data_IF_200431575609
#
_entry.id   IF_200431575609
#
_cell.length_a   1.000
_cell.length_b   1.000
_cell.length_c   1.000
_cell.angle_alpha   90.00
_cell.angle_beta   90.00
_cell.angle_gamma   90.00
#
_symmetry.space_group_name_H-M   'P 1'
#
loop_
_entity.id
_entity.type
_entity.pdbx_description
1 polymer ?
#
# COMPACT_ATOMS: atom_id res chain seq x y z
N UNK A 1 -18.06 12.33 -6.85
CA UNK A 1 -18.28 12.06 -8.25
C UNK A 1 -17.01 11.41 -8.98
N UNK A 2 -17.21 10.49 -9.55
CA UNK A 2 -16.47 9.52 -10.03
C UNK A 2 -16.02 9.88 -11.13
N UNK A 3 -17.24 10.88 -11.86
CA UNK A 3 -16.78 11.23 -13.14
C UNK A 3 -15.88 12.05 -13.35
N UNK A 4 -15.86 12.92 -12.07
CA UNK A 4 -14.93 14.18 -12.17
C UNK A 4 -13.38 13.56 -12.17
N UNK A 5 -13.32 12.96 -10.86
CA UNK A 5 -12.39 12.48 -10.27
C UNK A 5 -11.32 11.48 -11.70
N UNK A 6 -12.06 10.64 -12.47
CA UNK A 6 -11.77 10.17 -13.74
C UNK A 6 -11.14 10.95 -14.42
N UNK A 7 -11.72 12.00 -15.16
CA UNK A 7 -11.27 12.77 -16.22
C UNK A 7 -10.54 13.91 -16.05
N UNK A 8 -10.05 14.34 -14.36
CA UNK A 8 -8.50 15.09 -14.34
C UNK A 8 -6.96 14.61 -13.94
N UNK A 9 -7.65 13.20 -13.84
CA UNK A 9 -5.97 12.47 -13.51
C UNK A 9 -5.24 11.88 -14.40
N UNK A 10 -5.66 11.56 -15.74
CA UNK A 10 -4.82 10.88 -16.76
C UNK A 10 -5.64 11.17 -18.27
N UNK A 11 -4.79 11.33 -19.11
CA UNK A 11 -5.08 12.11 -20.43
C UNK A 11 -6.29 11.04 -20.96
N UNK A 12 -7.21 11.45 -21.96
CA UNK A 12 -7.93 10.39 -22.76
C UNK A 12 -6.41 9.50 -23.30
N UNK A 13 -5.87 9.54 -24.01
CA UNK A 13 -4.92 9.06 -24.63
C UNK A 13 -4.06 7.95 -23.88
N UNK A 14 -3.65 8.52 -22.63
CA UNK A 14 -3.19 7.46 -21.35
C UNK A 14 -4.45 6.14 -21.41
N UNK A 15 -5.71 6.70 -21.17
CA UNK A 15 -6.67 5.84 -20.93
C UNK A 15 -7.27 4.86 -22.15
N UNK A 16 -6.56 4.79 -23.34
CA UNK A 16 -6.59 4.38 -25.08
C UNK A 16 -5.53 3.41 -24.43
N UNK A 17 -4.54 3.96 -24.25
CA UNK A 17 -3.31 3.04 -24.34
C UNK A 17 -2.93 1.67 -22.72
N UNK A 18 -4.00 2.38 -22.03
CA UNK A 18 -3.77 1.35 -20.68
C UNK A 18 -5.19 0.71 -21.29
N UNK A 19 -6.03 0.93 -22.07
CA UNK A 19 -6.98 -0.53 -22.79
C UNK A 19 -6.65 -1.25 -23.81
N UNK A 20 -5.82 -0.98 -24.74
CA UNK A 20 -5.16 -1.46 -25.67
C UNK A 20 -3.85 -2.65 -24.77
N UNK A 21 -3.42 -2.00 -24.02
CA UNK A 21 -2.02 -3.27 -23.19
C UNK A 21 -3.49 -4.09 -22.77
N UNK A 22 -4.01 -3.71 -21.90
CA UNK A 22 -5.29 -4.75 -20.81
C UNK A 22 -5.85 -5.96 -22.45
N UNK A 23 -5.99 -5.40 -23.64
CA UNK A 23 -6.47 -6.44 -24.72
C UNK A 23 -5.42 -6.92 -25.03
N UNK A 24 -4.18 -6.62 -25.08
CA UNK A 24 -3.22 -7.36 -25.72
C UNK A 24 -2.81 -7.98 -24.90
N UNK A 25 -2.49 -8.01 -23.66
CA UNK A 25 -1.94 -8.60 -22.79
C UNK A 25 -2.99 -8.78 -21.22
N UNK A 26 -4.71 -10.00 -21.69
CA UNK A 26 -5.35 -10.28 -20.92
C UNK A 26 -4.80 -10.63 -19.60
N UNK A 27 -3.77 -11.83 -19.72
CA UNK A 27 -3.83 -12.65 -18.61
C UNK A 27 -2.17 -11.39 -17.84
N UNK A 28 -1.46 -10.50 -17.74
CA UNK A 28 -1.09 -9.44 -17.37
C UNK A 28 -1.40 -8.36 -16.95
N UNK A 29 -0.81 -7.76 -15.83
CA UNK A 29 -1.19 -6.57 -14.99
C UNK A 29 -0.30 -5.57 -15.66
N UNK A 30 -1.52 -4.27 -15.78
CA UNK A 30 -0.48 -2.89 -16.19
C UNK A 30 -0.23 -2.35 -15.29
N UNK A 31 0.93 -1.91 -15.15
CA UNK A 31 2.08 -1.17 -14.16
C UNK A 31 1.86 0.12 -14.67
N UNK A 32 1.60 1.09 -13.67
CA UNK A 32 1.99 2.32 -14.33
C UNK A 32 3.30 2.84 -13.44
N UNK A 33 4.29 3.98 -14.54
CA UNK A 33 5.21 3.72 -13.97
C UNK A 33 5.58 5.37 -14.43
N UNK A 34 5.91 6.38 -13.20
CA UNK A 34 6.08 7.90 -13.25
C UNK A 34 7.76 7.74 -13.52
N UNK A 35 7.35 8.45 -14.84
CA UNK A 35 9.11 9.19 -15.60
C UNK A 35 10.07 9.25 -14.98
N UNK A 36 9.47 10.90 -14.30
CA UNK A 36 9.85 12.36 -13.97
C UNK A 36 9.35 12.49 -12.64
N UNK A 37 10.54 13.11 -11.65
CA UNK A 37 9.87 13.11 -10.38
C UNK A 37 10.16 11.75 -9.67
N UNK A 38 9.36 12.28 -7.67
CA UNK A 38 9.19 11.21 -6.97
C UNK A 38 7.33 11.26 -7.26
N UNK A 39 7.45 9.42 -7.10
CA UNK A 39 6.12 9.43 -7.48
C UNK A 39 5.46 9.38 -5.98
N UNK A 40 3.75 9.69 -5.92
CA UNK A 40 3.49 9.51 -5.16
C UNK A 40 3.54 10.67 -3.39
N UNK A 41 4.09 11.86 -4.23
CA UNK A 41 4.49 13.34 -3.54
C UNK A 41 2.83 13.51 -3.65
N UNK A 42 2.65 14.76 -2.20
CA UNK A 42 1.04 15.49 -2.15
C UNK A 42 0.63 14.72 -0.64
N UNK A 43 -0.64 14.93 -0.69
CA UNK A 43 -1.92 15.16 0.39
C UNK A 43 -2.39 13.64 0.48
N UNK A 44 -3.57 13.85 -0.81
CA UNK A 44 -4.88 12.95 -0.85
C UNK A 44 -4.01 11.36 -1.80
N UNK A 45 -3.15 10.42 -1.45
CA UNK A 45 -2.39 9.55 -1.64
C UNK A 45 -3.69 8.22 -1.52
N UNK A 46 -4.32 8.04 -0.92
CA UNK A 46 -5.23 6.80 -1.08
C UNK A 46 -6.18 7.15 -2.11
N UNK A 47 -6.20 8.44 -2.40
CA UNK A 47 -6.78 8.35 -3.93
C UNK A 47 -6.19 8.44 -5.31
N UNK A 48 -5.33 8.44 -4.83
CA UNK A 48 -3.87 8.14 -5.83
C UNK A 48 -4.07 6.90 -6.44
N UNK A 49 -4.25 6.55 -5.29
CA UNK A 49 -4.32 4.50 -5.32
C UNK A 49 -5.18 3.87 -5.62
N UNK A 50 -6.07 4.47 -5.50
CA UNK A 50 -8.06 4.17 -6.02
C UNK A 50 -7.82 4.38 -7.34
N UNK A 51 -7.58 5.53 -8.07
CA UNK A 51 -7.21 5.66 -9.04
C UNK A 51 -6.41 4.79 -9.99
N UNK A 52 -5.32 4.36 -9.14
CA UNK A 52 -5.01 3.72 -10.23
C UNK A 52 -5.11 2.56 -10.34
N UNK A 53 -5.84 1.73 -9.63
CA UNK A 53 -6.32 0.36 -9.03
C UNK A 53 -7.42 0.33 -10.02
N UNK A 54 -8.49 1.87 -10.78
CA UNK A 54 -9.68 1.72 -11.28
C UNK A 54 -8.74 1.50 -12.68
N UNK A 55 -7.71 2.37 -13.39
CA UNK A 55 -7.44 2.42 -14.29
C UNK A 55 -7.05 1.10 -15.00
N UNK A 56 -6.10 0.82 -14.16
CA UNK A 56 -5.46 -0.64 -14.23
C UNK A 56 -5.76 -1.71 -14.06
N UNK A 57 -6.14 -1.92 -13.00
CA UNK A 57 -7.32 -3.11 -13.04
C UNK A 57 -8.01 -3.70 -14.05
N UNK A 58 -8.43 -4.85 -13.83
CA UNK A 58 -9.45 -5.57 -14.69
C UNK A 58 -10.50 -4.93 -14.09
N UNK A 59 -11.73 -4.92 -15.20
CA UNK A 59 -13.26 -4.12 -14.09
C UNK A 59 -13.97 -5.47 -13.37
N UNK A 60 -13.70 -5.55 -12.16
CA UNK A 60 -14.10 -6.10 -11.39
C UNK A 60 -16.00 -4.98 -11.18
N UNK A 61 -16.98 -6.04 -10.68
CA UNK A 61 -17.89 -5.25 -10.67
C UNK A 61 -18.17 -3.67 -10.39
N UNK A 62 -18.92 -2.62 -10.61
CA UNK A 62 -19.01 -1.60 -11.00
C UNK A 62 -19.99 -1.84 -8.70
N UNK A 63 -20.10 -2.75 -8.73
CA UNK A 63 -20.55 -2.81 -7.40
C UNK A 63 -20.20 -3.38 -5.76
N UNK A 64 -18.64 -3.50 -6.26
CA UNK A 64 -17.64 -4.30 -5.29
C UNK A 64 -16.38 -3.32 -5.58
N UNK A 65 -16.11 -2.11 -4.86
CA UNK A 65 -15.18 -0.93 -4.84
C UNK A 65 -13.72 -1.45 -4.68
N UNK A 66 -13.79 -2.70 -3.88
CA UNK A 66 -12.63 -3.51 -3.22
C UNK A 66 -12.09 -4.41 -3.26
N UNK A 67 -13.00 -5.23 -4.26
CA UNK A 67 -12.25 -6.62 -4.69
C UNK A 67 -11.31 -6.50 -6.23
N UNK A 68 -9.94 -7.33 -5.39
CA UNK A 68 -8.77 -7.29 -6.39
C UNK A 68 -8.81 -6.43 -7.21
N UNK A 69 -8.09 -5.38 -7.38
CA UNK A 69 -6.99 -4.43 -7.74
C UNK A 69 -6.00 -3.92 -7.12
N UNK A 70 -5.37 -4.67 -6.73
CA UNK A 70 -3.92 -4.67 -6.37
C UNK A 70 -3.22 -3.67 -7.30
N UNK A 71 -3.08 -2.27 -7.13
CA UNK A 71 -2.49 -1.55 -8.20
C UNK A 71 -0.43 -1.64 -8.25
N UNK A 72 -0.40 -1.76 -9.22
CA UNK A 72 1.48 -1.93 -9.66
C UNK A 72 1.38 -0.94 -9.84
N UNK A 73 2.35 -0.02 -9.56
CA UNK A 73 3.00 0.97 -9.58
C UNK A 73 4.81 1.12 -9.34
N UNK A 74 4.85 2.30 -10.53
CA UNK A 74 6.88 2.26 -9.65
C UNK A 74 7.00 3.80 -10.28
N UNK A 75 8.23 4.14 -9.62
CA UNK A 75 8.65 5.06 -9.82
C UNK A 75 10.36 4.90 -10.29
N UNK A 76 10.68 6.04 -11.36
CA UNK A 76 11.76 5.65 -12.19
C UNK A 76 12.75 6.67 -10.82
N UNK A 77 12.60 7.68 -10.36
CA UNK A 77 12.93 8.53 -9.63
C UNK A 77 12.80 8.71 -8.03
N UNK A 78 12.47 7.52 -7.48
CA UNK A 78 12.01 7.11 -6.32
C UNK A 78 10.59 7.43 -6.52
N UNK A 79 9.94 6.35 -5.25
CA UNK A 79 8.75 6.76 -4.63
C UNK A 79 8.38 6.80 -3.12
N UNK A 80 7.85 7.96 -2.68
CA UNK A 80 7.59 8.22 -1.95
C UNK A 80 7.50 6.78 -0.53
N UNK A 81 8.08 7.15 0.71
CA UNK A 81 7.74 6.02 1.56
C UNK A 81 6.33 5.60 2.26
N UNK A 82 5.57 7.12 2.29
CA UNK A 82 4.23 6.71 2.62
C UNK A 82 3.50 6.55 1.50
N UNK A 83 3.52 7.08 0.47
CA UNK A 83 2.96 6.08 -0.98
C UNK A 83 2.92 4.80 -1.23
N UNK A 84 4.41 4.84 -0.71
CA UNK A 84 4.82 2.99 -0.70
C UNK A 84 4.13 2.19 0.37
N UNK A 85 4.22 2.64 1.40
CA UNK A 85 3.30 2.43 2.62
C UNK A 85 1.58 2.15 2.36
N UNK A 86 1.07 3.56 1.72
CA UNK A 86 -0.36 3.18 1.17
C UNK A 86 -1.03 2.13 -0.02
N UNK A 87 0.26 2.17 -1.03
CA UNK A 87 -0.39 1.04 -1.84
C UNK A 87 0.01 -0.52 -1.59
N UNK A 88 0.78 -0.37 0.00
CA UNK A 88 0.78 -1.81 0.55
C UNK A 88 0.00 -2.52 1.48
N UNK A 89 -0.67 -0.88 1.82
CA UNK A 89 -2.09 -1.27 2.40
C UNK A 89 -3.62 -1.78 1.89
N UNK A 90 -3.68 -1.40 0.63
CA UNK A 90 -4.24 -1.73 -0.35
C UNK A 90 -4.26 -3.38 -1.15
N UNK A 91 -2.92 -3.48 -0.58
CA UNK A 91 -2.59 -5.19 -1.15
C UNK A 91 -2.02 -4.74 -2.68
N UNK A 92 -1.35 -3.13 -2.90
CA UNK A 92 -0.85 -3.21 -4.34
C UNK A 92 0.49 -3.79 -3.74
N UNK A 93 1.52 -3.60 -4.85
CA UNK A 93 2.64 -3.26 -5.19
C UNK A 93 3.15 -2.24 -5.92
N UNK A 94 4.01 -1.53 -4.76
CA UNK A 94 4.45 -0.23 -5.27
C UNK A 94 6.26 -0.61 -5.06
N UNK A 95 6.85 -0.22 -6.36
CA UNK A 95 8.26 0.18 -6.91
C UNK A 95 9.09 0.46 -7.03
N UNK A 96 10.42 0.76 -6.35
CA UNK A 96 11.34 1.81 -6.36
C UNK A 96 11.86 1.60 -7.20
N UNK A 97 12.08 2.00 -8.78
CA UNK A 97 13.10 1.39 -9.94
C UNK A 97 14.71 2.00 -9.43
N UNK A 98 14.91 2.61 -8.78
CA UNK A 98 16.05 3.73 -8.66
C UNK A 98 16.64 3.52 -9.81
N UNK A 99 16.30 3.79 -11.00
CA UNK A 99 16.48 4.34 -12.59
C UNK A 99 17.56 5.09 -12.83
N UNK A 100 17.25 6.29 -11.96
CA UNK A 100 18.26 7.96 -12.13
C UNK A 100 19.57 7.28 -11.60
N UNK A 101 21.14 7.05 -12.16
CA UNK A 101 22.12 7.04 -10.95
C UNK A 101 23.26 8.58 -11.81
N UNK A 102 24.23 8.73 -10.85
CA UNK A 102 24.50 9.78 -11.16
C UNK A 102 25.79 9.67 -12.42
N UNK A 103 25.80 10.12 -13.34
CA UNK A 103 26.43 10.00 -14.89
C UNK A 103 27.79 10.51 -14.02
N UNK A 104 28.74 9.24 -14.32
CA UNK A 104 29.93 9.12 -13.48
C UNK A 104 31.38 9.55 -14.94
N UNK A 105 32.34 10.09 -14.47
CA UNK A 105 33.43 10.46 -15.94
C UNK A 105 34.16 9.44 -15.67
N UNK A 106 35.74 9.34 -16.38
CA UNK A 106 36.46 8.47 -16.69
C UNK A 106 37.22 8.49 -15.75
N UNK A 107 37.33 9.03 -14.54
CA UNK A 107 38.20 9.86 -12.88
C UNK A 107 36.95 9.16 -11.86
N UNK A 108 35.98 8.17 -12.20
CA UNK A 108 35.27 7.85 -11.50
C UNK A 108 34.37 8.72 -10.43
N UNK A 109 34.66 9.91 -10.65
CA UNK A 109 33.60 10.97 -9.90
C UNK A 109 32.50 11.46 -10.64
N UNK A 110 30.82 11.94 -10.18
CA UNK A 110 29.93 12.09 -10.89
C UNK A 110 30.48 13.69 -11.81
N UNK A 111 29.98 13.81 -12.54
CA UNK A 111 29.82 14.75 -13.85
C UNK A 111 28.67 15.67 -13.69
N UNK A 112 29.24 16.79 -13.23
CA UNK A 112 28.38 18.47 -12.71
C UNK A 112 27.62 18.75 -13.83
N UNK A 113 26.71 19.57 -13.72
CA UNK A 113 26.31 20.27 -15.03
C UNK A 113 26.68 21.90 -13.92
N UNK A 114 26.23 23.08 -15.03
CA UNK A 114 26.25 24.38 -14.50
C UNK A 114 26.40 24.67 -13.48
N UNK A 115 25.56 24.16 -12.74
CA UNK A 115 25.08 25.00 -11.46
C UNK A 115 25.78 23.84 -10.09
N UNK A 116 26.41 22.93 -10.40
CA UNK A 116 27.43 22.40 -9.47
C UNK A 116 26.76 20.70 -9.16
N UNK A 117 25.20 20.38 -9.17
CA UNK A 117 24.79 19.08 -9.56
C UNK A 117 24.81 17.80 -10.21
N UNK A 118 24.84 17.13 -9.62
CA UNK A 118 25.21 15.59 -10.36
C UNK A 118 24.42 15.45 -11.14
N UNK A 119 24.91 15.53 -12.94
CA UNK A 119 24.14 15.38 -14.04
C UNK A 119 23.45 13.66 -13.73
N UNK A 120 22.10 13.19 -13.81
CA UNK A 120 21.72 12.23 -13.90
C UNK A 120 21.46 11.48 -15.01
N UNK A 121 21.68 10.77 -15.30
CA UNK A 121 21.37 9.40 -16.27
C UNK A 121 21.23 7.95 -15.88
N UNK A 122 19.66 7.54 -16.71
CA UNK A 122 18.92 6.06 -16.92
C UNK A 122 19.62 5.23 -17.23
N UNK A 123 19.57 4.35 -16.22
CA UNK A 123 20.72 3.01 -16.17
C UNK A 123 20.02 2.01 -16.91
N UNK A 124 18.56 2.08 -17.02
CA UNK A 124 17.98 1.25 -18.27
C UNK A 124 16.63 1.72 -18.93
N UNK A 125 16.11 1.98 -20.25
CA UNK A 125 14.92 2.19 -20.10
C UNK A 125 13.79 1.00 -20.34
N UNK A 126 12.55 1.88 -20.28
CA UNK A 126 11.30 0.91 -19.86
C UNK A 126 10.55 1.87 -20.37
N UNK A 127 9.80 1.45 -21.99
CA UNK A 127 9.62 1.58 -22.58
C UNK A 127 7.73 1.46 -22.76
N UNK A 128 6.65 1.99 -22.78
CA UNK A 128 5.18 1.74 -22.62
C UNK A 128 5.04 0.40 -23.56
N UNK A 129 4.75 -0.71 -22.80
CA UNK A 129 4.33 -2.08 -23.77
C UNK A 129 5.10 -3.28 -22.93
N UNK A 130 6.20 -2.71 -22.80
CA UNK A 130 7.46 -4.24 -21.95
C UNK A 130 6.88 -4.49 -21.09
N UNK A 131 6.70 -5.64 -21.30
CA UNK A 131 6.60 -6.66 -20.10
C UNK A 131 7.88 -7.15 -19.18
N UNK A 132 7.60 -6.85 -17.91
CA UNK A 132 8.50 -7.23 -16.89
C UNK A 132 7.93 -8.24 -16.23
N UNK A 133 8.81 -9.30 -15.42
CA UNK A 133 8.35 -10.19 -14.17
C UNK A 133 9.26 -9.25 -12.54
N UNK A 134 7.44 -9.79 -12.30
CA UNK A 134 7.75 -9.78 -10.70
C UNK A 134 7.94 -10.66 -10.04
N UNK A 135 9.27 -11.34 -9.85
CA UNK A 135 9.35 -12.62 -8.85
C UNK A 135 8.93 -12.62 -7.37
N UNK A 136 8.10 -12.83 -6.84
CA UNK A 136 7.86 -12.20 -5.57
C UNK A 136 8.18 -13.26 -4.29
N UNK A 137 8.61 -14.54 -5.07
CA UNK A 137 9.86 -15.15 -4.09
C UNK A 137 11.17 -14.79 -3.90
N UNK A 138 11.63 -14.49 -4.40
CA UNK A 138 12.79 -14.27 -4.45
C UNK A 138 13.06 -12.36 -4.83
N UNK A 139 11.67 -11.88 -4.52
CA UNK A 139 11.75 -10.44 -4.57
C UNK A 139 12.15 -9.22 -5.47
N UNK A 140 12.42 -9.44 -6.36
CA UNK A 140 13.31 -9.23 -7.98
C UNK A 140 12.04 -8.46 -8.82
N UNK A 141 12.11 -7.31 -9.10
CA UNK A 141 11.92 -7.39 -10.82
C UNK A 141 12.77 -7.43 -11.96
N UNK A 142 12.05 -8.11 -13.42
CA UNK A 142 13.19 -8.45 -14.35
C UNK A 142 12.96 -7.28 -15.51
N UNK A 143 13.54 -7.56 -16.09
CA UNK A 143 13.08 -6.97 -17.79
C UNK A 143 12.53 -8.14 -18.24
N UNK A 144 12.53 -8.03 -19.52
CA UNK A 144 11.97 -9.26 -20.42
C UNK A 144 12.59 -10.21 -21.39
N UNK A 145 14.22 -9.76 -20.75
CA UNK A 145 15.20 -10.61 -21.29
C UNK A 145 15.78 -11.76 -20.06
N UNK A 146 15.16 -11.01 -18.76
CA UNK A 146 15.48 -11.71 -18.10
C UNK A 146 16.34 -11.32 -16.69
N UNK A 147 16.93 -10.10 -17.28
CA UNK A 147 18.20 -9.41 -16.66
C UNK A 147 16.80 -8.23 -14.96
N UNK A 148 18.10 -8.77 -14.10
CA UNK A 148 17.90 -8.62 -12.89
C UNK A 148 17.60 -7.15 -13.08
N UNK A 149 16.81 -6.08 -12.81
CA UNK A 149 16.50 -4.66 -12.53
C UNK A 149 16.61 -4.09 -11.22
N UNK A 150 15.90 -4.52 -10.25
CA UNK A 150 16.01 -4.26 -8.89
C UNK A 150 15.26 -4.96 -7.90
N UNK A 151 16.17 -4.73 -6.52
CA UNK A 151 15.18 -5.84 -5.34
C UNK A 151 14.17 -5.09 -5.00
N UNK A 152 13.08 -5.49 -4.33
CA UNK A 152 11.56 -5.47 -4.41
C UNK A 152 11.33 -5.73 -2.65
N UNK A 153 12.69 -6.23 -1.94
CA UNK A 153 12.28 -6.34 -0.47
C UNK A 153 11.60 -5.63 0.26
N UNK A 154 11.43 -4.46 0.15
CA UNK A 154 10.90 -3.60 0.75
C UNK A 154 9.62 -2.99 0.60
N UNK A 155 9.10 -4.41 -0.84
CA UNK A 155 7.73 -3.92 -0.89
C UNK A 155 6.84 -5.54 -0.58
N UNK A 156 8.13 -6.39 -0.14
CA UNK A 156 7.23 -8.05 0.20
C UNK A 156 7.74 -7.98 1.37
N UNK A 157 7.45 -7.42 2.23
CA UNK A 157 7.61 -7.28 4.14
C UNK A 157 6.40 -8.28 3.98
N UNK A 158 6.59 -9.19 5.35
CA UNK A 158 5.85 -10.20 5.69
C UNK A 158 4.53 -9.42 5.74
N UNK A 159 4.40 -8.41 5.90
CA UNK A 159 2.62 -7.94 6.19
C UNK A 159 2.35 -7.51 5.32
N UNK A 160 3.31 -6.78 4.51
CA UNK A 160 2.60 -6.49 3.20
C UNK A 160 2.13 -7.66 2.18
N UNK A 161 3.12 -8.68 2.61
CA UNK A 161 2.65 -9.86 1.71
C UNK A 161 1.62 -10.52 2.24
N UNK A 162 0.76 -10.31 3.30
CA UNK A 162 -0.49 -10.98 3.86
C UNK A 162 -1.44 -9.84 2.96
N UNK A 163 -1.13 -8.45 3.27
CA UNK A 163 -2.22 -7.60 2.61
C UNK A 163 -1.99 -8.41 1.12
N UNK A 164 -1.06 -8.06 0.26
CA UNK A 164 -1.28 -8.29 -0.87
C UNK A 164 -2.32 -9.87 -1.16
N UNK A 165 -1.77 -10.69 -0.33
CA UNK A 165 -2.90 -12.16 -0.33
C UNK A 165 -4.38 -12.30 -0.04
N UNK A 166 -4.16 -10.77 1.21
CA UNK A 166 -5.48 -10.45 1.70
C UNK A 166 -6.70 -10.09 0.30
N UNK A 167 -5.81 -9.17 -0.27
CA UNK A 167 -6.72 -7.86 -1.16
C UNK A 167 -6.52 -6.59 -0.04
N UNK A 168 -5.69 -6.31 0.72
CA UNK A 168 -5.70 -5.41 1.54
C UNK A 168 -5.76 -5.25 2.63
N UNK A 169 -5.73 -4.23 3.57
CA UNK A 169 -5.96 -4.54 5.18
C UNK A 169 -7.15 -4.74 5.77
N UNK A 170 -7.64 -3.68 4.83
CA UNK A 170 -9.86 -3.93 5.32
C UNK A 170 -10.17 -5.22 5.34
N UNK A 171 -9.52 -6.20 4.07
CA UNK A 171 -9.97 -7.78 3.82
C UNK A 171 -9.25 -8.50 5.13
N UNK A 172 -8.39 -8.09 5.44
CA UNK A 172 -7.77 -9.14 7.04
C UNK A 172 -8.67 -8.34 7.89
N UNK A 173 -9.25 -7.08 8.11
CA UNK A 173 -9.69 -6.80 9.32
C UNK A 173 -11.64 -7.49 9.40
N UNK A 174 -11.79 -7.58 8.50
CA UNK A 174 -13.13 -8.29 8.30
C UNK A 174 -13.15 -9.45 7.95
N UNK A 175 -12.13 -9.87 7.57
CA UNK A 175 -12.04 -11.76 7.53
C UNK A 175 -11.61 -12.46 8.93
N UNK A 176 -11.13 -11.39 9.55
CA UNK A 176 -10.75 -11.71 11.00
C UNK A 176 -12.31 -11.78 11.77
N UNK A 177 -12.73 -10.72 11.96
CA UNK A 177 -14.14 -10.52 12.38
C UNK A 177 -15.13 -11.26 11.92
N UNK A 178 -15.41 -11.78 10.62
CA UNK A 178 -15.98 -12.72 10.22
C UNK A 178 -15.86 -14.10 10.42
N UNK A 179 -14.69 -14.22 10.67
CA UNK A 179 -14.01 -16.14 10.83
C UNK A 179 -14.42 -16.03 12.50
N UNK A 180 -14.18 -14.95 13.82
CA UNK A 180 -14.46 -15.15 14.84
C UNK A 180 -15.88 -15.17 14.93
N UNK A 181 -16.87 -14.26 14.31
CA UNK A 181 -18.43 -15.10 14.17
C UNK A 181 -18.83 -15.87 13.88
N UNK A 182 -18.36 -16.65 12.93
CA UNK A 182 -18.80 -18.06 12.14
C UNK A 182 -18.04 -18.91 13.11
N UNK A 183 -17.03 -18.47 13.76
CA UNK A 183 -16.47 -19.33 14.99
C UNK A 183 -17.68 -19.92 16.11
N UNK A 184 -17.85 -18.45 16.66
CA UNK A 184 -18.90 -18.49 17.89
C UNK A 184 -19.76 -19.05 17.03
N UNK A 185 -20.69 -18.71 16.61
CA UNK A 185 -22.16 -18.85 15.93
C UNK A 185 -21.86 -20.51 16.05
N UNK A 186 -21.06 -21.26 15.06
CA UNK A 186 -20.87 -22.83 14.79
C UNK A 186 -20.56 -23.61 16.16
N UNK A 187 -19.23 -22.77 17.33
CA UNK A 187 -19.55 -23.52 18.22
C UNK A 187 -17.97 -23.96 17.82
N UNK A 188 -17.16 -23.63 16.89
CA UNK A 188 -15.85 -23.88 16.79
C UNK A 188 -14.85 -23.46 16.55
N UNK A 189 -13.59 -23.88 17.56
CA UNK A 189 -12.56 -23.38 17.86
C UNK A 189 -11.58 -22.37 16.75
N UNK A 190 -11.49 -21.58 16.96
CA UNK A 190 -11.00 -20.12 16.22
C UNK A 190 -9.61 -20.98 15.79
N UNK A 191 -9.49 -21.41 14.41
CA UNK A 191 -7.87 -21.48 13.54
C UNK A 191 -8.05 -19.90 13.00
N UNK A 192 -7.15 -19.73 13.07
CA UNK A 192 -7.09 -18.19 12.15
C UNK A 192 -6.58 -18.78 11.26
N UNK A 193 -7.30 -18.13 10.35
CA UNK A 193 -6.85 -18.80 8.38
C UNK A 193 -5.86 -17.36 8.35
N UNK A 194 -4.82 -16.12 9.17
CA UNK A 194 -3.96 -15.37 8.93
C UNK A 194 -2.99 -16.53 9.69
N UNK A 195 -1.57 -15.65 8.75
CA UNK A 195 -0.65 -15.99 9.81
C UNK A 195 -0.60 -15.64 11.45
N UNK A 196 -0.30 -16.45 11.95
CA UNK A 196 -0.46 -15.69 13.72
C UNK A 196 0.77 -14.84 13.83
N UNK A 197 0.61 -14.35 15.11
CA UNK A 197 1.54 -13.00 15.82
C UNK A 197 3.11 -13.66 15.91
N UNK A 198 3.88 -13.36 15.23
CA UNK A 198 5.60 -13.43 15.53
C UNK A 198 5.16 -13.16 17.23
N UNK A 199 5.67 -13.84 18.15
CA UNK A 199 6.21 -13.79 19.19
C UNK A 199 7.53 -13.07 19.36
N UNK A 200 7.45 -12.15 19.97
CA UNK A 200 8.74 -11.25 19.65
C UNK A 200 9.31 -11.40 21.44
N UNK A 201 10.97 -12.32 21.53
CA UNK A 201 11.36 -12.23 22.66
C UNK A 201 11.79 -10.03 23.07
N UNK A 202 11.61 -10.59 24.56
CA UNK A 202 11.96 -9.22 25.23
C UNK A 202 13.75 -9.04 25.21
N UNK A 203 14.24 -8.54 24.93
CA UNK A 203 15.79 -8.19 25.18
C UNK A 203 16.32 -7.68 26.02
N UNK A 204 15.25 -7.79 27.30
CA UNK A 204 15.85 -7.14 28.48
C UNK A 204 15.87 -5.91 29.01
N UNK A 205 15.61 -4.87 27.39
CA UNK A 205 15.41 -3.42 27.91
C UNK A 205 14.50 -2.71 28.47
N UNK A 206 14.11 -1.76 28.71
CA UNK A 206 12.76 -1.03 29.73
C UNK A 206 11.98 -1.09 27.75
N UNK A 207 10.68 -0.68 28.76
CA UNK A 207 9.67 -0.06 27.43
C UNK A 207 9.49 1.12 26.94
N UNK A 208 9.57 0.91 25.97
CA UNK A 208 9.63 2.44 25.08
C UNK A 208 7.97 2.82 25.60
N UNK A 209 7.82 4.63 25.51
CA UNK A 209 6.25 5.04 25.97
C UNK A 209 4.97 4.66 25.11
N UNK A 210 5.38 4.10 23.62
CA UNK A 210 4.26 3.44 23.09
C UNK A 210 4.55 2.18 23.43
N UNK A 211 5.33 1.26 24.18
CA UNK A 211 4.91 0.15 24.46
C UNK A 211 4.06 0.42 25.95
N UNK A 212 4.15 0.88 26.87
CA UNK A 212 3.46 1.58 28.11
C UNK A 212 2.27 1.42 27.65
N UNK A 213 1.95 2.67 26.93
CA UNK A 213 0.55 2.99 26.10
C UNK A 213 -0.25 1.49 25.89
N UNK A 214 0.27 0.66 24.81
CA UNK A 214 -0.29 -0.83 24.38
C UNK A 214 -0.41 -1.64 25.18
N UNK A 215 0.27 -1.44 26.12
CA UNK A 215 0.30 -2.58 27.43
C UNK A 215 -0.82 -2.17 28.18
N UNK A 216 -0.65 -0.73 28.91
CA UNK A 216 -1.86 -0.11 29.92
C UNK A 216 -3.38 -0.53 29.23
N UNK A 217 -3.30 -0.58 27.58
CA UNK A 217 -4.65 -0.12 27.12
C UNK A 217 -4.96 -2.22 26.47
N UNK A 218 -4.20 -3.10 26.32
CA UNK A 218 -4.37 -4.37 26.02
C UNK A 218 -5.91 -4.72 26.33
N UNK A 219 -6.28 -5.36 25.68
CA UNK A 219 -7.13 -6.73 25.49
C UNK A 219 -6.83 -8.07 25.69
N UNK A 220 -7.11 -8.66 26.49
CA UNK A 220 -7.01 -10.30 26.64
C UNK A 220 -5.59 -10.63 26.63
N UNK A 221 -4.41 -10.31 26.18
CA UNK A 221 -3.37 -10.45 26.55
C UNK A 221 -2.89 -10.64 28.18
N UNK A 222 -2.28 -12.11 28.32
CA UNK A 222 -2.03 -12.32 29.39
C UNK A 222 -0.50 -11.21 30.16
N UNK A 223 -0.85 -10.83 31.60
CA UNK A 223 -0.37 -9.68 32.41
C UNK A 223 1.40 -10.48 32.25
N UNK A 224 1.66 -11.63 32.38
CA UNK A 224 3.01 -12.04 32.50
C UNK A 224 3.93 -11.60 31.48
N UNK A 225 3.44 -11.28 30.16
CA UNK A 225 4.43 -10.66 29.16
C UNK A 225 4.33 -9.46 28.57
N UNK A 226 5.37 -8.91 28.74
CA UNK A 226 5.22 -7.47 28.29
C UNK A 226 4.99 -7.25 25.94
N UNK A 227 3.91 -6.76 25.55
CA UNK A 227 3.52 -6.29 24.71
C UNK A 227 5.16 -5.82 24.26
N UNK A 228 5.81 -6.04 22.92
CA UNK A 228 7.18 -5.60 22.26
C UNK A 228 6.44 -5.13 21.22
N UNK A 229 7.26 -3.41 20.37
CA UNK A 229 7.12 -3.24 19.34
C UNK A 229 7.11 -4.61 17.91
N UNK A 230 6.01 -4.27 16.92
CA UNK A 230 6.00 -5.90 16.05
C UNK A 230 4.99 -7.20 16.79
N UNK A 231 4.61 -6.84 17.94
CA UNK A 231 3.35 -7.77 18.32
C UNK A 231 2.60 -7.37 17.72
N UNK A 232 0.91 -8.51 17.51
CA UNK A 232 0.08 -7.81 16.85
C UNK A 232 -1.11 -7.73 18.44
N UNK A 233 -1.72 -6.71 19.00
CA UNK A 233 -2.45 -6.30 19.86
C UNK A 233 -3.66 -6.24 19.78
N UNK A 234 -4.65 -6.79 20.46
CA UNK A 234 -6.02 -5.81 20.43
C UNK A 234 -5.71 -4.83 22.06
N UNK A 235 -5.71 -3.61 21.19
CA UNK A 235 -6.11 -2.45 22.33
C UNK A 235 -7.27 -1.71 23.04
N UNK A 236 -8.31 -1.65 23.59
CA UNK A 236 -8.80 -0.66 24.19
C UNK A 236 -8.98 0.94 23.48
N UNK A 237 -9.89 1.29 22.54
CA UNK A 237 -9.92 2.97 21.58
C UNK A 237 -10.69 3.52 22.20
N UNK A 238 -10.36 4.53 23.11
CA UNK A 238 -11.28 5.79 23.90
C UNK A 238 -11.87 6.30 22.54
N UNK A 239 -11.05 6.96 21.61
CA UNK A 239 -10.97 8.46 20.95
C UNK A 239 -10.62 7.76 19.65
N UNK A 240 -12.18 7.98 18.82
CA UNK A 240 -10.93 7.34 17.54
C UNK A 240 -10.92 9.13 16.96
N UNK A 241 -10.01 9.89 15.97
CA UNK A 241 -9.59 11.16 15.50
C UNK A 241 -9.13 11.27 13.89
N UNK A 242 -9.76 11.88 12.86
CA UNK A 242 -9.42 11.28 11.83
C UNK A 242 -9.19 12.91 11.05
N UNK A 243 -8.46 13.32 10.16
CA UNK A 243 -8.56 14.58 9.23
C UNK A 243 -8.89 14.41 7.47
N UNK A 244 -9.21 15.47 7.37
CA UNK A 244 -9.76 15.23 5.96
C UNK A 244 -8.40 14.90 4.94
N UNK A 245 -7.04 14.86 5.02
CA UNK A 245 -5.95 14.43 4.32
C UNK A 245 -5.73 13.27 4.78
N UNK A 246 -6.07 11.99 5.87
CA UNK A 246 -5.37 10.75 5.74
C UNK A 246 -6.33 9.54 6.12
N UNK A 247 -7.12 10.07 6.21
CA UNK A 247 -8.51 9.47 6.81
C UNK A 247 -9.57 9.42 5.44
N UNK A 248 -10.28 8.33 6.12
CA UNK A 248 -11.96 8.69 5.37
C UNK A 248 -12.87 10.07 5.12
N UNK A 249 -12.26 10.78 3.33
CA UNK A 249 -12.49 12.42 3.60
C UNK A 249 -14.04 12.57 3.25
N UNK A 250 -14.96 11.78 2.67
CA UNK A 250 -16.21 12.34 2.15
C UNK A 250 -17.28 10.92 3.43
N UNK A 251 -18.32 11.49 3.38
CA UNK A 251 -19.49 10.94 4.31
C UNK A 251 -19.64 9.64 3.56
N UNK A 252 -19.30 9.72 2.35
CA UNK A 252 -19.72 8.52 1.58
C UNK A 252 -18.92 7.17 2.04
N UNK A 253 -17.66 7.65 1.68
CA UNK A 253 -16.57 6.82 2.51
C UNK A 253 -16.89 6.32 3.79
N UNK A 254 -17.42 7.10 5.04
CA UNK A 254 -17.06 6.54 5.90
C UNK A 254 -19.29 5.85 6.23
N UNK A 255 -20.06 6.24 5.48
CA UNK A 255 -20.79 5.05 5.22
C UNK A 255 -20.39 3.64 4.67
N UNK A 256 -19.77 4.08 3.21
CA UNK A 256 -19.50 2.87 2.85
C UNK A 256 -18.78 1.64 3.85
N UNK A 257 -17.61 2.46 4.34
CA UNK A 257 -16.66 1.83 5.80
C UNK A 257 -17.67 1.23 7.10
N UNK A 258 -18.70 2.01 7.47
CA UNK A 258 -19.63 1.55 8.54
C UNK A 258 -20.35 0.60 8.03
N UNK A 259 -21.09 0.69 6.90
CA UNK A 259 -21.83 -0.45 6.23
C UNK A 259 -20.88 -1.66 6.20
N UNK A 260 -19.92 -1.72 5.79
CA UNK A 260 -19.19 -3.13 5.79
C UNK A 260 -18.61 -3.65 7.02
N UNK A 261 -18.42 -2.88 8.44
CA UNK A 261 -17.40 -3.25 9.54
C UNK A 261 -18.80 -3.76 10.18
N UNK A 262 -19.87 -3.54 9.94
CA UNK A 262 -21.62 -4.08 10.63
C UNK A 262 -21.30 -3.34 12.20
N UNK A 263 -20.45 -2.43 12.82
CA UNK A 263 -20.35 -2.18 13.95
C UNK A 263 -20.83 -0.69 14.26
N UNK A 264 -21.52 -0.64 15.51
CA UNK A 264 -21.09 0.81 15.64
C UNK A 264 -20.09 1.57 15.89
N UNK A 265 -19.94 2.72 15.56
CA UNK A 265 -18.35 3.79 15.71
C UNK A 265 -18.41 3.32 17.04
N UNK A 266 -17.12 3.69 17.33
CA UNK A 266 -16.81 3.91 19.00
C UNK A 266 -17.35 5.71 19.58
N UNK A 267 -17.53 5.17 21.22
CA UNK A 267 -18.58 6.77 21.80
C UNK A 267 -17.32 8.00 21.21
N UNK A 268 -16.90 8.16 20.87
CA UNK A 268 -15.71 9.38 20.73
C UNK A 268 -14.92 9.45 19.56
N UNK A 269 -15.47 9.37 18.16
CA UNK A 269 -15.41 10.03 17.14
C UNK A 269 -15.21 11.27 16.92
N UNK A 270 -14.02 12.22 16.30
CA UNK A 270 -14.38 13.10 15.99
C UNK A 270 -13.22 13.20 14.61
N UNK A 271 -13.50 14.42 13.62
CA UNK A 271 -12.90 14.74 12.61
C UNK A 271 -12.40 16.15 12.54
N UNK A 272 -11.40 16.57 11.92
CA UNK A 272 -10.84 17.39 12.18
C UNK A 272 -10.34 17.89 9.98
N UNK A 273 -11.14 19.04 10.12
CA UNK A 273 -10.31 20.03 9.05
C UNK A 273 -9.12 20.25 9.06
N UNK A 274 -8.82 19.85 7.92
CA UNK A 274 -7.09 19.98 7.85
C UNK A 274 -7.20 21.07 6.59
N UNK A 275 -7.73 20.61 5.30
CA UNK A 275 -7.65 21.42 4.01
C UNK A 275 -8.60 22.05 4.31
N UNK A 276 -9.66 22.36 4.76
CA UNK A 276 -10.97 22.63 4.01
C UNK A 276 -10.89 24.69 4.41
N UNK A 277 -10.54 25.20 3.82
CA UNK A 277 -10.65 26.74 3.34
C UNK A 277 -12.29 26.95 3.26
#
# INVERSE_FOLDING_TARGET
DRELHGKCMISEQAQKEIEALKLQHPDKRVMLIAEKGTMGVGSSRMSGVNNVALWTGKQASPYVPFVNIAPVVAGTNGISPIFLTTVGVTGGIGVDLKNWVKKMGEDGKPILNNDGNPILEQKYSVETGTVLTINSKNKKLYSADGDELVDMSASFTPQKTEFMKAGGSYAIVFGKKLQSLACEILGLPLKSAFAPSKEIESDGQGLTAVEKIFNANSVGVATDKPLLAGSDVRVKVNIVGSQDTTGLMTSQELEAMAATVLSPLVDGAYQSGCHTA
#
